data_IF_874784098236
#
_entry.id   IF_874784098236
#
_cell.length_a   1.000
_cell.length_b   1.000
_cell.length_c   1.000
_cell.angle_alpha   90.00
_cell.angle_beta   90.00
_cell.angle_gamma   90.00
#
_symmetry.space_group_name_H-M   'P 1'
#
loop_
_entity.id
_entity.type
_entity.pdbx_description
1 polymer ?
#
# COMPACT_ATOMS: atom_id res chain seq x y z
N UNK A 1 3.04 25.40 6.11
CA UNK A 1 1.54 24.97 7.00
C UNK A 1 1.64 23.32 6.96
N UNK A 2 1.58 22.67 8.25
CA UNK A 2 1.06 21.34 7.66
C UNK A 2 0.06 21.21 7.76
N UNK A 3 -0.65 20.59 5.84
CA UNK A 3 -2.09 20.49 6.04
C UNK A 3 -2.28 18.95 7.05
N UNK A 4 -3.28 19.01 7.85
CA UNK A 4 -3.23 18.06 8.62
C UNK A 4 -4.55 17.28 7.85
N UNK A 5 -4.35 16.38 7.17
CA UNK A 5 -5.33 15.14 6.62
C UNK A 5 -4.90 13.91 7.86
N UNK A 6 -6.71 14.20 8.04
CA UNK A 6 -7.18 13.40 8.85
C UNK A 6 -7.13 11.85 7.50
N UNK A 7 -6.77 10.81 8.80
CA UNK A 7 -6.39 9.23 8.12
C UNK A 7 -7.87 8.76 8.86
N UNK A 8 -8.93 7.78 8.27
CA UNK A 8 -10.12 7.01 8.56
C UNK A 8 -10.07 5.91 8.32
N UNK A 9 -10.57 4.75 8.53
CA UNK A 9 -11.05 3.72 7.68
C UNK A 9 -11.64 4.16 6.58
N UNK A 10 -11.83 3.27 5.58
CA UNK A 10 -12.57 3.45 4.61
C UNK A 10 -13.39 2.85 4.69
N UNK A 11 -14.71 3.26 3.79
CA UNK A 11 -15.80 3.00 3.77
C UNK A 11 -16.46 2.11 2.76
N UNK A 12 -17.79 1.21 2.34
CA UNK A 12 -17.99 0.93 1.38
C UNK A 12 -18.47 1.90 0.05
N UNK A 13 -18.39 3.09 0.96
CA UNK A 13 -18.95 4.54 -0.29
C UNK A 13 -18.16 4.97 -0.71
N UNK A 14 -16.78 4.68 -0.32
CA UNK A 14 -15.26 5.76 -0.72
C UNK A 14 -14.97 4.97 -1.99
N UNK A 15 -15.61 3.89 -2.66
CA UNK A 15 -15.21 3.20 -3.98
C UNK A 15 -15.75 4.29 -4.96
N UNK A 16 -16.29 4.58 -5.03
CA UNK A 16 -16.41 5.36 -6.42
C UNK A 16 -16.10 6.98 -6.53
N UNK A 17 -15.42 7.41 -4.81
CA UNK A 17 -14.47 8.61 -5.21
C UNK A 17 -12.89 8.07 -5.06
N UNK A 18 -12.59 7.11 -4.59
CA UNK A 18 -11.19 6.44 -5.45
C UNK A 18 -10.91 6.13 -6.60
N UNK A 19 -12.04 5.60 -7.36
CA UNK A 19 -12.19 5.19 -8.54
C UNK A 19 -11.82 6.02 -9.89
N UNK A 20 -12.77 7.16 -8.89
CA UNK A 20 -13.15 8.67 -10.26
C UNK A 20 -11.36 9.18 -10.41
N UNK A 21 -10.72 9.09 -9.33
CA UNK A 21 -9.08 9.80 -9.56
C UNK A 21 -8.03 8.95 -9.93
N UNK A 22 -8.45 7.61 -9.78
CA UNK A 22 -6.97 6.60 -9.98
C UNK A 22 -6.43 6.62 -11.17
N UNK A 23 -7.33 6.78 -12.32
CA UNK A 23 -6.15 7.51 -13.68
C UNK A 23 -5.08 8.41 -13.72
N UNK A 24 -5.93 9.50 -13.29
CA UNK A 24 -4.94 10.58 -13.10
C UNK A 24 -4.35 10.63 -12.34
N UNK A 25 -4.18 9.96 -10.94
CA UNK A 25 -3.02 10.09 -10.23
C UNK A 25 -1.86 9.44 -11.12
N UNK A 26 -1.96 7.90 -11.25
CA UNK A 26 -1.35 7.34 -11.93
C UNK A 26 -0.78 7.64 -13.11
N UNK A 27 -1.58 8.56 -13.90
CA UNK A 27 -1.07 9.19 -15.20
C UNK A 27 -1.48 7.78 -16.70
N UNK A 28 -2.38 6.73 -16.34
CA UNK A 28 -2.26 6.01 -17.00
C UNK A 28 -3.85 4.83 -16.41
N UNK A 29 -4.32 3.97 -17.35
CA UNK A 29 -5.65 3.34 -16.79
C UNK A 29 -4.90 2.36 -16.03
N UNK A 30 -5.39 2.31 -14.64
CA UNK A 30 -5.09 1.52 -13.83
C UNK A 30 -6.50 1.05 -12.51
N UNK A 31 -7.62 1.78 -13.28
CA UNK A 31 -9.23 1.02 -12.20
C UNK A 31 -9.32 0.03 -12.44
N UNK A 32 -9.05 -1.11 -13.33
CA UNK A 32 -9.29 -2.57 -13.56
C UNK A 32 -8.47 -3.14 -12.10
N UNK A 33 -7.24 -2.95 -11.54
CA UNK A 33 -6.34 -3.08 -10.24
C UNK A 33 -7.15 -3.39 -8.93
N UNK A 34 -8.51 -2.26 -9.07
CA UNK A 34 -9.08 -2.11 -8.26
C UNK A 34 -10.45 -2.14 -8.09
N UNK A 35 -10.75 -3.57 -7.51
CA UNK A 35 -12.28 -4.15 -8.64
C UNK A 35 -13.31 -3.85 -7.11
N UNK A 36 -14.51 -3.57 -7.22
CA UNK A 36 -15.29 -3.38 -5.92
C UNK A 36 -15.22 -3.98 -4.78
N UNK A 37 -14.90 -5.47 -5.04
CA UNK A 37 -14.87 -6.47 -3.92
C UNK A 37 -14.20 -5.89 -2.47
N UNK A 38 -12.54 -4.76 -3.35
CA UNK A 38 -11.97 -4.51 -1.85
C UNK A 38 -12.63 -3.63 -1.07
N UNK A 39 -13.60 -2.42 -1.47
CA UNK A 39 -14.27 -2.11 -0.64
C UNK A 39 -15.40 -2.36 -0.10
N UNK A 40 -16.04 -3.32 -0.56
CA UNK A 40 -16.81 -3.92 -0.10
C UNK A 40 -16.79 -5.38 1.02
N UNK A 41 -15.65 -5.77 0.87
CA UNK A 41 -15.13 -6.93 1.88
C UNK A 41 -13.93 -6.34 2.36
N UNK A 42 -12.82 -5.33 2.32
CA UNK A 42 -11.55 -5.34 2.86
C UNK A 42 -11.84 -3.41 3.28
N UNK A 43 -13.00 -3.09 3.26
CA UNK A 43 -12.84 -1.08 3.96
C UNK A 43 -12.27 -1.42 5.34
N UNK A 44 -12.08 -2.42 6.09
CA UNK A 44 -12.45 -2.04 7.61
C UNK A 44 -11.07 -2.06 7.98
N UNK A 45 -10.20 -2.38 6.65
CA UNK A 45 -8.10 -2.70 7.02
C UNK A 45 -8.27 -2.05 6.08
N UNK A 46 -8.82 -0.86 4.95
CA UNK A 46 -8.07 -0.20 4.05
C UNK A 46 -8.51 1.35 5.24
N UNK A 47 -7.30 2.12 4.47
CA UNK A 47 -7.35 3.77 5.07
C UNK A 47 -7.57 4.30 4.18
N UNK A 48 -8.29 5.96 4.21
CA UNK A 48 -8.66 6.78 3.62
C UNK A 48 -7.81 8.07 4.30
N UNK A 49 -7.09 8.74 3.36
CA UNK A 49 -6.82 9.98 3.68
C UNK A 49 -7.85 10.87 3.17
N UNK A 50 -8.29 11.59 3.29
CA UNK A 50 -9.85 12.82 3.18
C UNK A 50 -8.71 13.75 1.93
N UNK A 51 -9.29 13.42 1.20
CA UNK A 51 -8.95 14.36 -0.11
C UNK A 51 -7.89 14.11 -0.37
N UNK A 52 -6.81 13.37 -0.37
CA UNK A 52 -5.40 13.48 -0.72
C UNK A 52 -4.88 12.15 -0.95
N UNK A 53 -5.55 10.81 -0.37
CA UNK A 53 -4.73 9.61 -0.53
C UNK A 53 -5.87 8.40 -0.12
N UNK A 54 -5.28 7.20 -0.71
CA UNK A 54 -5.68 6.26 -0.05
C UNK A 54 -4.93 5.01 0.05
N UNK A 55 -5.32 3.91 0.72
CA UNK A 55 -4.36 2.52 0.95
C UNK A 55 -5.37 1.64 1.24
N UNK A 56 -5.30 0.95 0.34
CA UNK A 56 -6.29 -0.58 0.34
C UNK A 56 -5.12 -1.46 0.70
N UNK A 57 -5.78 -2.13 1.97
CA UNK A 57 -4.92 -3.56 1.89
C UNK A 57 -6.14 -4.35 3.56
N UNK A 58 -5.31 -5.49 2.98
CA UNK A 58 -6.45 -7.19 3.73
C UNK A 58 -5.37 -7.64 4.84
N UNK A 59 -6.09 -8.45 5.77
CA UNK A 59 -5.18 -9.13 6.60
C UNK A 59 -5.74 -11.04 6.18
N UNK A 60 -4.40 -11.01 5.59
CA UNK A 60 -4.62 -12.43 4.92
C UNK A 60 -5.89 -14.04 5.93
N UNK A 61 -6.53 -14.28 5.40
CA UNK A 61 -7.39 -15.10 6.19
C UNK A 61 -6.32 -16.93 6.01
N UNK A 62 -6.17 -16.58 4.87
CA UNK A 62 -5.04 -18.29 4.77
C UNK A 62 -3.20 -18.21 4.99
N UNK A 63 -3.38 -16.91 5.34
CA UNK A 63 -1.78 -16.31 5.69
C UNK A 63 -2.34 -16.01 7.17
N UNK A 64 -2.44 -16.52 8.61
CA UNK A 64 -2.56 -15.63 9.67
C UNK A 64 -1.75 -14.32 10.14
N UNK A 65 -0.32 -14.82 9.86
CA UNK A 65 0.69 -13.91 10.10
C UNK A 65 1.06 -12.53 8.92
N UNK A 66 0.17 -12.62 7.87
CA UNK A 66 0.06 -11.63 6.99
C UNK A 66 -0.55 -10.49 7.19
N UNK A 67 -0.35 -9.17 6.96
CA UNK A 67 -1.08 -8.54 6.34
C UNK A 67 -0.46 -7.98 4.70
N UNK A 68 -1.43 -7.39 3.52
CA UNK A 68 -1.31 -7.35 2.57
C UNK A 68 -1.51 -5.84 1.95
N UNK A 69 -0.57 -5.16 1.41
CA UNK A 69 -1.22 -3.94 1.07
C UNK A 69 -1.16 -4.20 -0.72
N UNK A 70 -2.68 -3.97 -1.24
CA UNK A 70 -3.01 -4.21 -2.50
C UNK A 70 -2.53 -3.03 -3.40
N UNK A 71 -2.86 -2.13 -2.96
CA UNK A 71 -3.28 -0.66 -3.37
C UNK A 71 -2.57 0.87 -2.46
N UNK A 72 -2.08 1.58 -3.17
CA UNK A 72 -1.69 2.58 -1.81
C UNK A 72 -1.57 4.25 -3.39
N UNK A 73 -2.81 4.99 -3.36
CA UNK A 73 -2.18 6.22 -3.91
C UNK A 73 -2.37 7.75 -3.23
N UNK A 74 -1.50 8.20 -3.99
CA UNK A 74 -1.64 9.16 -3.23
C UNK A 74 -1.66 10.73 -4.44
N UNK A 75 -2.60 11.56 -4.28
CA UNK A 75 -2.69 12.80 -4.78
C UNK A 75 -1.26 13.12 -5.43
N UNK A 76 -1.05 13.69 -6.52
CA UNK A 76 0.14 13.96 -7.10
C UNK A 76 0.54 15.43 -6.49
N UNK A 77 -0.43 16.51 -6.13
CA UNK A 77 -0.46 17.73 -5.40
C UNK A 77 0.53 17.41 -4.06
N UNK A 78 -0.10 16.23 -3.38
CA UNK A 78 0.81 16.12 -1.68
C UNK A 78 1.92 15.01 -1.89
N UNK A 79 2.29 14.28 -3.11
CA UNK A 79 3.76 13.48 -2.96
C UNK A 79 4.62 14.36 -2.44
N UNK A 80 5.58 13.57 -1.93
CA UNK A 80 6.41 14.00 -1.19
C UNK A 80 6.65 14.61 0.19
N UNK A 81 5.32 14.69 0.22
CA UNK A 81 4.86 15.41 2.11
C UNK A 81 4.41 14.07 2.84
N UNK A 82 4.95 12.84 3.05
CA UNK A 82 5.03 12.01 4.10
C UNK A 82 3.42 10.96 3.88
N UNK A 83 2.61 11.64 3.06
CA UNK A 83 1.43 11.11 3.39
C UNK A 83 1.06 9.58 3.46
N UNK A 84 1.72 8.83 2.19
CA UNK A 84 2.04 7.63 1.80
C UNK A 84 2.32 6.90 3.15
N UNK A 85 3.85 7.26 3.77
CA UNK A 85 4.46 7.17 5.12
C UNK A 85 3.39 7.05 6.64
N UNK A 86 2.96 7.91 6.28
CA UNK A 86 1.62 8.17 7.43
C UNK A 86 0.43 6.96 7.16
N UNK A 87 0.16 6.78 5.98
CA UNK A 87 -0.92 5.44 5.85
C UNK A 87 -0.42 4.41 5.98
N UNK A 88 0.82 3.65 5.38
CA UNK A 88 1.35 2.77 5.99
C UNK A 88 1.66 2.65 7.40
N UNK A 89 2.06 3.62 8.32
CA UNK A 89 2.29 3.06 9.71
C UNK A 89 1.08 3.31 10.53
N UNK A 90 -0.07 4.18 9.96
CA UNK A 90 -1.73 3.22 10.63
C UNK A 90 -1.72 2.12 9.92
N UNK A 91 -1.39 1.08 8.96
CA UNK A 91 -1.72 -0.04 8.31
C UNK A 91 -1.15 -0.84 9.48
N UNK A 92 -0.10 -0.87 9.39
CA UNK A 92 1.21 -1.73 10.36
C UNK A 92 0.97 -1.62 12.00
N UNK A 93 0.22 -0.63 12.58
CA UNK A 93 -0.70 -0.66 13.57
C UNK A 93 -1.27 -1.39 13.90
N UNK A 94 -2.31 -1.13 12.50
CA UNK A 94 -3.55 -2.18 12.22
C UNK A 94 -3.20 -3.64 12.70
N UNK A 95 -2.21 -3.74 11.55
CA UNK A 95 -1.71 -5.28 11.41
C UNK A 95 -1.27 -5.81 12.63
N UNK A 96 -0.83 -4.80 13.35
CA UNK A 96 -0.02 -5.52 14.42
C UNK A 96 -0.90 -5.74 15.55
N UNK A 97 -2.52 -5.16 15.81
CA UNK A 97 -3.37 -5.12 16.96
C UNK A 97 -4.05 -6.08 16.37
N UNK A 98 -4.19 -6.97 15.40
CA UNK A 98 -4.78 -8.28 14.65
C UNK A 98 -3.60 -9.63 14.75
N UNK A 99 -2.59 -9.01 15.38
CA UNK A 99 -1.73 -10.03 15.67
C UNK A 99 -0.77 -10.61 14.42
N UNK A 100 -0.69 -9.97 13.55
CA UNK A 100 -0.01 -10.03 12.26
C UNK A 100 1.34 -9.17 12.27
N UNK A 101 2.29 -10.51 11.95
CA UNK A 101 4.07 -10.12 12.00
C UNK A 101 4.37 -9.99 10.84
N UNK A 102 3.94 -10.00 9.61
CA UNK A 102 4.09 -9.60 8.57
C UNK A 102 3.28 -8.47 7.84
N UNK A 103 3.98 -8.11 7.32
CA UNK A 103 3.09 -7.12 6.08
C UNK A 103 4.19 -7.49 4.31
N UNK A 104 3.37 -7.61 3.47
CA UNK A 104 3.85 -7.70 2.05
C UNK A 104 3.54 -6.94 1.05
N UNK A 105 3.61 -6.54 0.10
CA UNK A 105 3.31 -6.26 -1.43
C UNK A 105 4.04 -6.66 -2.45
N UNK A 106 3.51 -5.90 -3.42
CA UNK A 106 3.94 -6.49 -4.76
C UNK A 106 3.95 -5.10 -5.75
N UNK A 107 4.71 -5.10 -6.70
CA UNK A 107 5.17 -3.74 -8.19
C UNK A 107 5.70 -4.69 -9.15
N UNK A 108 5.47 -3.79 -10.41
CA UNK A 108 6.18 -4.00 -11.73
C UNK A 108 7.74 -3.97 -11.43
N UNK A 109 8.63 -4.73 -11.98
CA UNK A 109 10.10 -4.33 -11.63
C UNK A 109 10.11 -3.25 -12.55
N UNK A 110 9.51 -1.82 -13.28
CA UNK A 110 9.88 -0.77 -13.91
C UNK A 110 9.51 0.50 -12.90
N UNK A 111 8.68 -0.27 -11.61
CA UNK A 111 8.19 1.18 -11.06
C UNK A 111 9.38 1.37 -9.53
N UNK A 112 10.08 1.56 -10.25
CA UNK A 112 11.79 2.66 -9.43
C UNK A 112 11.19 3.09 -8.25
N UNK A 113 9.83 3.87 -8.33
CA UNK A 113 9.73 4.73 -7.56
C UNK A 113 8.63 4.16 -6.20
N UNK A 114 7.84 3.16 -6.32
CA UNK A 114 7.62 2.02 -5.39
C UNK A 114 8.79 1.69 -5.11
N UNK A 115 9.85 0.88 -5.30
CA UNK A 115 10.73 -0.01 -5.18
C UNK A 115 11.47 1.17 -3.94
N UNK A 116 11.95 1.84 -4.55
CA UNK A 116 12.40 2.99 -3.42
C UNK A 116 11.62 3.54 -2.60
N UNK A 117 10.43 3.24 -2.49
CA UNK A 117 9.49 4.01 -1.10
C UNK A 117 9.94 2.80 -0.35
N UNK A 118 9.42 1.32 -1.04
CA UNK A 118 9.35 0.52 0.30
C UNK A 118 10.79 -0.24 0.95
N UNK A 119 11.91 0.03 0.46
CA UNK A 119 13.33 -0.14 0.31
C UNK A 119 13.29 1.09 1.53
N UNK A 120 12.71 2.52 1.56
CA UNK A 120 12.98 3.10 2.88
C UNK A 120 12.16 3.40 3.97
N UNK A 121 10.72 2.45 3.80
CA UNK A 121 10.40 2.28 4.35
C UNK A 121 10.67 1.06 5.41
N UNK A 122 11.90 0.20 5.23
CA UNK A 122 12.25 -0.77 6.35
C UNK A 122 11.99 -1.99 5.37
N UNK A 123 11.29 -2.69 4.14
CA UNK A 123 10.94 -3.45 3.44
C UNK A 123 12.08 -4.28 2.85
N UNK A 124 12.18 -5.61 3.18
CA UNK A 124 12.87 -6.12 2.43
C UNK A 124 12.75 -6.36 1.02
N UNK A 125 13.70 -6.33 -0.13
CA UNK A 125 13.10 -6.48 -1.62
C UNK A 125 13.33 -7.34 -2.34
N UNK A 126 12.86 -8.35 -3.24
CA UNK A 126 13.44 -8.90 -4.20
C UNK A 126 13.99 -8.28 -5.07
N UNK A 127 14.72 -8.97 -5.88
CA UNK A 127 14.50 -9.11 -6.98
C UNK A 127 13.15 -9.32 -8.04
N UNK A 128 13.35 -9.11 -9.62
CA UNK A 128 11.77 -9.15 -9.94
C UNK A 128 12.04 -11.00 -10.37
N UNK A 129 10.58 -11.19 -9.54
CA UNK A 129 10.57 -12.77 -9.57
C UNK A 129 9.80 -13.13 -10.97
N UNK A 130 10.64 -13.73 -11.69
CA UNK A 130 9.99 -14.41 -13.24
C UNK A 130 8.19 -14.78 -13.16
N UNK A 131 7.49 -14.31 -14.41
CA UNK A 131 6.16 -15.21 -14.19
C UNK A 131 5.49 -14.68 -12.73
N UNK A 132 5.69 -13.88 -11.69
CA UNK A 132 4.75 -14.14 -10.73
C UNK A 132 3.38 -13.87 -10.51
N UNK A 133 3.21 -13.13 -11.26
CA UNK A 133 1.71 -12.65 -12.01
C UNK A 133 1.14 -12.90 -13.04
N UNK A 134 1.48 -14.14 -13.52
CA UNK A 134 0.89 -15.11 -14.80
C UNK A 134 2.49 -15.43 -15.71
N UNK A 135 2.45 -15.44 -16.94
CA UNK A 135 3.21 -15.30 -18.29
C UNK A 135 3.58 -14.02 -18.47
N UNK A 136 5.12 -14.01 -18.49
CA UNK A 136 5.84 -12.75 -18.44
C UNK A 136 5.37 -11.01 -18.10
N UNK A 137 4.87 -11.67 -16.43
CA UNK A 137 4.25 -10.46 -15.77
C UNK A 137 4.95 -10.53 -14.21
N UNK A 138 6.17 -10.53 -14.47
CA UNK A 138 7.39 -10.26 -13.36
C UNK A 138 7.17 -9.43 -12.55
N UNK A 139 7.53 -9.46 -11.03
CA UNK A 139 7.11 -8.78 -9.94
C UNK A 139 8.06 -8.76 -8.96
N UNK A 140 8.21 -7.45 -8.31
CA UNK A 140 8.81 -7.78 -7.33
C UNK A 140 8.37 -7.60 -5.93
N UNK A 141 8.83 -8.34 -5.15
CA UNK A 141 7.85 -8.49 -3.64
C UNK A 141 8.47 -7.87 -2.62
N UNK A 142 7.56 -7.15 -1.87
CA UNK A 142 8.26 -6.50 -0.99
C UNK A 142 7.37 -7.26 0.80
N UNK A 143 8.38 -7.75 1.47
CA UNK A 143 8.12 -7.95 3.01
C UNK A 143 8.98 -7.15 3.88
N UNK A 144 8.21 -6.91 5.01
CA UNK A 144 8.36 -6.16 6.31
C UNK A 144 8.07 -7.00 7.72
N UNK A 145 8.86 -7.59 7.81
CA UNK A 145 8.54 -7.93 9.30
C UNK A 145 8.18 -6.98 10.52
N UNK A 146 7.45 -6.95 11.01
CA UNK A 146 6.81 -5.82 12.11
C UNK A 146 7.37 -5.90 13.44
N UNK A 147 7.93 -6.88 14.07
CA UNK A 147 8.56 -7.48 14.94
C UNK A 147 10.47 -7.00 15.00
N UNK A 148 10.78 -7.17 14.04
CA UNK A 148 12.09 -6.80 13.78
C UNK A 148 12.72 -5.53 13.81
N UNK A 149 13.40 -5.58 15.07
CA UNK A 149 13.83 -4.12 15.49
C UNK A 149 15.18 -3.82 14.79
N UNK A 150 15.73 -4.39 13.67
CA UNK A 150 16.34 -3.37 12.16
C UNK A 150 16.15 -2.26 12.21
N UNK A 151 16.42 -1.33 12.65
CA UNK A 151 16.32 0.20 12.17
C UNK A 151 16.22 0.11 10.57
N UNK A 152 15.87 1.41 9.68
CA UNK A 152 15.71 1.32 7.84
C UNK A 152 16.91 1.41 7.88
N UNK A 153 17.56 0.61 6.72
CA UNK A 153 18.85 1.32 6.11
C UNK A 153 18.93 2.77 5.98
N UNK A 154 20.18 2.74 7.03
CA UNK A 154 20.73 4.44 7.12
C UNK A 154 20.94 4.98 5.15
N UNK A 155 20.68 5.85 5.02
CA UNK A 155 20.91 6.65 3.71
C UNK A 155 21.99 7.45 3.74
N UNK A 156 23.06 7.19 3.38
CA UNK A 156 24.44 7.79 3.02
C UNK A 156 23.76 8.75 2.14
#
# INVERSE_FOLDING_TARGET
MVHDVRLRPAEPADYDAIVAVMDDWWGRPVRAALPRLFLDHFHRTSIVAEHDGDLVGFLSPSAPEVAYIHFVGVDPRFRGRGLARRMYRRFFELARSDGRSVVQAITSPHNHGSIAFHTALGFTVTGPVPGYNGPSADRVVFRLDLDDPRPPANRG
#
